data_IF_960401625754
#
_entry.id   IF_960401625754
#
_cell.length_a   1.000
_cell.length_b   1.000
_cell.length_c   1.000
_cell.angle_alpha   90.00
_cell.angle_beta   90.00
_cell.angle_gamma   90.00
#
_symmetry.space_group_name_H-M   'P 1'
#
loop_
_entity.id
_entity.type
_entity.pdbx_description
1 polymer ?
#
# COMPACT_ATOMS: atom_id res chain seq x y z
N UNK A 1 -5.70 33.26 33.70
CA UNK A 1 -6.19 32.05 33.41
C UNK A 1 -5.04 31.20 33.58
N UNK A 2 -4.95 29.86 33.67
CA UNK A 2 -5.80 29.09 34.45
C UNK A 2 -5.21 27.46 35.41
N UNK A 3 -5.49 27.65 36.40
CA UNK A 3 -5.21 26.55 36.99
C UNK A 3 -4.29 25.36 37.34
N UNK A 4 -3.02 25.63 38.06
CA UNK A 4 -2.25 24.42 38.23
C UNK A 4 -2.92 23.07 39.33
N UNK A 5 -3.62 22.18 38.88
CA UNK A 5 -3.30 20.72 39.60
C UNK A 5 -3.61 20.68 41.14
N UNK A 6 -4.91 20.72 41.59
CA UNK A 6 -5.08 19.85 42.74
C UNK A 6 -4.49 18.49 42.90
N UNK A 7 -3.27 18.08 42.98
CA UNK A 7 -3.12 16.91 43.52
C UNK A 7 -3.84 16.44 44.96
N UNK A 8 -4.45 15.35 45.15
CA UNK A 8 -5.09 14.53 45.90
C UNK A 8 -4.11 14.26 47.04
N UNK A 9 -3.21 14.88 47.65
CA UNK A 9 -2.60 14.13 49.42
C UNK A 9 -3.05 12.77 49.60
N UNK A 10 -2.40 11.59 49.63
CA UNK A 10 -2.59 10.26 50.40
C UNK A 10 -1.49 11.08 51.81
N UNK A 11 -2.03 10.97 52.99
CA UNK A 11 -1.13 11.14 53.80
C UNK A 11 -1.13 9.58 54.39
N UNK A 12 0.49 9.02 54.95
CA UNK A 12 1.21 7.92 55.03
C UNK A 12 1.05 8.01 56.72
N UNK A 13 -0.31 7.56 57.43
CA UNK A 13 -0.15 7.00 58.84
C UNK A 13 0.95 6.27 59.45
N UNK A 14 1.96 6.34 60.30
CA UNK A 14 3.06 5.32 60.62
C UNK A 14 2.29 4.29 61.80
N UNK A 15 1.51 3.12 61.01
CA UNK A 15 1.95 1.99 61.56
C UNK A 15 1.02 1.00 60.62
N UNK A 16 0.31 1.49 59.40
CA UNK A 16 -0.14 0.93 58.52
C UNK A 16 0.43 0.59 56.61
N UNK A 17 1.43 1.63 57.01
CA UNK A 17 2.46 1.56 55.73
C UNK A 17 2.76 0.12 54.74
N UNK A 18 2.73 -0.66 55.95
CA UNK A 18 3.38 -2.51 55.27
C UNK A 18 2.32 -3.01 54.51
N UNK A 19 0.87 -2.41 55.31
CA UNK A 19 -0.42 -3.19 54.45
C UNK A 19 -0.93 -1.87 53.24
N UNK A 20 -0.48 -0.65 53.18
CA UNK A 20 -0.76 0.16 52.30
C UNK A 20 0.33 -0.54 50.59
N UNK A 21 1.84 -0.59 50.90
CA UNK A 21 2.00 -0.90 50.31
C UNK A 21 2.47 -2.31 49.62
N UNK A 22 1.41 -3.26 50.42
CA UNK A 22 1.46 -4.45 50.30
C UNK A 22 -0.12 -4.57 49.51
N UNK A 23 -1.00 -3.59 49.59
CA UNK A 23 -2.17 -3.40 48.75
C UNK A 23 -1.26 -2.95 47.21
N UNK A 24 -0.63 -1.78 47.48
CA UNK A 24 -0.38 -1.10 46.26
C UNK A 24 0.41 -2.01 45.34
N UNK A 25 1.18 -3.22 45.73
CA UNK A 25 2.29 -4.29 45.45
C UNK A 25 1.55 -5.31 45.12
N UNK A 26 -0.10 -5.66 45.14
CA UNK A 26 -0.89 -6.36 44.80
C UNK A 26 -1.77 -5.81 43.41
N UNK A 27 -1.89 -4.64 43.78
CA UNK A 27 -2.98 -4.20 42.66
C UNK A 27 -1.88 -4.07 41.31
N UNK A 28 -0.59 -3.87 41.58
CA UNK A 28 0.42 -3.66 40.33
C UNK A 28 0.54 -5.26 40.36
N UNK A 29 0.62 -5.70 40.71
CA UNK A 29 1.04 -7.68 40.03
C UNK A 29 -0.46 -7.92 39.52
N UNK A 30 -1.50 -7.84 39.97
CA UNK A 30 -2.99 -7.93 39.49
C UNK A 30 -2.96 -7.02 38.12
N UNK A 31 -2.55 -5.89 37.40
CA UNK A 31 -2.53 -4.96 36.69
C UNK A 31 -1.97 -5.55 35.34
N UNK A 32 -0.72 -6.01 35.70
CA UNK A 32 0.27 -6.41 34.78
C UNK A 32 -0.16 -7.96 34.60
N UNK A 33 -0.53 -8.89 35.67
CA UNK A 33 -1.14 -9.81 35.42
C UNK A 33 -2.38 -10.27 34.30
N UNK A 34 -3.37 -8.96 34.18
CA UNK A 34 -4.46 -8.23 33.54
C UNK A 34 -4.07 -8.19 32.00
N UNK A 35 -2.83 -7.50 31.94
CA UNK A 35 -2.69 -7.43 30.47
C UNK A 35 -1.83 -8.18 30.03
N UNK A 36 -1.13 -9.23 29.97
CA UNK A 36 -0.71 -10.68 30.36
C UNK A 36 -1.70 -12.06 29.55
N UNK A 37 -2.51 -12.12 30.44
CA UNK A 37 -3.79 -12.73 30.13
C UNK A 37 -4.45 -12.52 29.30
N UNK A 38 -5.26 -11.12 29.17
CA UNK A 38 -5.66 -10.63 27.96
C UNK A 38 -5.10 -10.84 26.24
N UNK A 39 -3.96 -11.43 26.19
CA UNK A 39 -3.76 -11.76 24.97
C UNK A 39 -4.25 -13.04 24.52
N UNK A 40 -3.86 -13.94 25.70
CA UNK A 40 -4.75 -15.71 25.44
C UNK A 40 -6.21 -15.41 25.67
N UNK A 41 -6.76 -14.24 26.52
CA UNK A 41 -8.24 -14.66 26.42
C UNK A 41 -8.96 -14.15 25.29
N UNK A 42 -7.92 -13.05 24.37
CA UNK A 42 -8.45 -12.67 23.59
C UNK A 42 -8.66 -13.58 22.20
N UNK A 43 -7.56 -14.72 22.12
CA UNK A 43 -7.46 -16.00 21.30
C UNK A 43 -8.34 -17.08 21.14
N UNK A 44 -8.65 -17.13 22.51
CA UNK A 44 -9.75 -18.06 23.05
C UNK A 44 -10.87 -17.26 22.45
N UNK A 45 -11.33 -16.66 22.73
CA UNK A 45 -12.70 -16.03 22.15
C UNK A 45 -12.69 -16.11 20.63
N UNK A 46 -11.68 -15.12 19.73
CA UNK A 46 -11.57 -15.22 18.80
C UNK A 46 -11.71 -16.92 18.37
N UNK A 47 -11.22 -18.15 18.34
CA UNK A 47 -11.00 -19.55 18.58
C UNK A 47 -12.72 -19.73 18.68
N UNK A 48 -13.45 -19.16 19.80
CA UNK A 48 -14.76 -19.42 19.89
C UNK A 48 -15.96 -19.35 19.24
N UNK A 49 -15.73 -18.11 18.10
CA UNK A 49 -16.29 -17.28 17.66
C UNK A 49 -15.84 -17.16 15.60
N UNK A 50 -14.84 -17.85 15.72
CA UNK A 50 -14.40 -18.43 14.54
C UNK A 50 -13.49 -17.16 14.05
N UNK A 51 -13.38 -16.53 14.40
CA UNK A 51 -12.28 -15.53 14.16
C UNK A 51 -10.77 -15.82 13.57
N UNK A 52 -10.59 -17.37 13.64
CA UNK A 52 -9.31 -17.65 13.97
C UNK A 52 -8.18 -16.91 12.69
N UNK A 53 -8.64 -16.28 11.99
CA UNK A 53 -7.62 -15.76 10.82
C UNK A 53 -6.75 -14.69 10.92
N UNK A 54 -7.76 -13.36 11.95
CA UNK A 54 -7.19 -12.11 11.96
C UNK A 54 -6.54 -11.64 13.05
N UNK A 55 -6.37 -12.59 13.78
CA UNK A 55 -5.37 -12.11 15.34
C UNK A 55 -3.80 -12.82 15.22
N UNK A 56 -3.68 -13.89 14.11
CA UNK A 56 -2.40 -14.33 14.10
C UNK A 56 -1.21 -13.96 12.94
N UNK A 57 -2.00 -13.25 12.35
CA UNK A 57 -1.11 -12.24 11.14
C UNK A 57 -0.55 -11.44 11.61
N UNK A 58 -0.11 -10.38 12.34
CA UNK A 58 0.43 -9.07 12.83
C UNK A 58 2.48 -9.29 12.73
N UNK A 59 2.88 -10.27 12.72
CA UNK A 59 3.98 -10.84 12.54
C UNK A 59 4.68 -11.99 12.12
N UNK A 60 5.34 -11.60 11.00
CA UNK A 60 6.39 -13.27 10.33
C UNK A 60 5.56 -14.06 10.30
N UNK A 61 5.00 -14.16 8.71
CA UNK A 61 5.40 -15.68 7.90
C UNK A 61 3.92 -15.62 6.66
N UNK A 62 4.57 -13.92 6.07
CA UNK A 62 3.68 -13.17 4.93
C UNK A 62 4.24 -14.97 3.94
N UNK A 63 5.32 -15.75 4.07
CA UNK A 63 6.17 -16.22 2.45
C UNK A 63 5.21 -17.88 2.79
N UNK A 64 4.63 -18.03 3.79
CA UNK A 64 4.54 -20.29 4.01
C UNK A 64 2.84 -19.91 3.89
N UNK A 65 2.07 -19.04 4.50
CA UNK A 65 0.73 -19.11 4.61
C UNK A 65 0.04 -18.86 3.21
N UNK A 66 0.76 -18.71 2.29
CA UNK A 66 0.13 -18.68 0.56
C UNK A 66 -0.66 -19.91 0.43
N UNK A 67 0.34 -21.27 0.92
CA UNK A 67 -0.37 -22.40 0.15
C UNK A 67 -1.74 -22.98 1.27
N UNK A 68 -1.88 -22.82 2.84
CA UNK A 68 -2.64 -23.73 3.52
C UNK A 68 -4.12 -22.67 3.14
N UNK A 69 -4.24 -21.77 2.77
CA UNK A 69 -5.92 -20.96 3.05
C UNK A 69 -6.37 -20.94 1.48
N UNK A 70 -6.09 -21.44 0.25
CA UNK A 70 -6.01 -21.16 -0.64
C UNK A 70 -6.91 -23.03 -1.44
N UNK A 71 -7.25 -23.77 -0.41
CA UNK A 71 -7.86 -25.23 -0.69
C UNK A 71 -9.48 -24.80 -0.68
N UNK A 72 -9.65 -23.87 -0.69
CA UNK A 72 -11.51 -23.36 -0.86
C UNK A 72 -11.34 -22.89 -2.50
N UNK A 73 -11.27 -23.50 -3.70
CA UNK A 73 -11.50 -23.17 -4.87
C UNK A 73 -13.18 -22.43 -4.94
N UNK A 74 -13.95 -21.61 -4.71
CA UNK A 74 -15.06 -21.40 -4.95
C UNK A 74 -15.40 -21.54 -6.16
N UNK A 75 -16.61 -22.48 -6.49
CA UNK A 75 -17.49 -22.74 -7.94
C UNK A 75 -17.99 -21.15 -8.36
N UNK A 76 -17.97 -20.11 -7.71
CA UNK A 76 -17.85 -19.00 -8.41
C UNK A 76 -17.28 -18.33 -9.79
N UNK A 77 -17.49 -18.07 -10.64
CA UNK A 77 -16.97 -17.49 -11.92
C UNK A 77 -16.79 -15.98 -11.79
N UNK A 78 -15.81 -15.41 -11.68
CA UNK A 78 -15.52 -13.96 -11.49
C UNK A 78 -14.58 -13.81 -12.86
N UNK A 79 -15.56 -13.03 -14.16
CA UNK A 79 -14.46 -11.76 -14.87
C UNK A 79 -13.81 -11.10 -14.35
N UNK A 80 -12.61 -11.07 -14.96
CA UNK A 80 -11.55 -10.17 -15.02
C UNK A 80 -11.04 -9.69 -16.05
N UNK A 81 -11.17 -8.25 -16.13
CA UNK A 81 -10.80 -7.52 -17.74
C UNK A 81 -9.61 -6.98 -17.34
N UNK A 82 -9.31 -7.25 -18.63
CA UNK A 82 -7.54 -6.18 -18.56
C UNK A 82 -7.45 -5.21 -19.64
N UNK A 83 -6.88 -4.27 -18.63
CA UNK A 83 -6.95 -2.72 -19.07
C UNK A 83 -6.04 -1.85 -19.25
N UNK A 84 -5.13 -1.97 -20.75
CA UNK A 84 -4.30 -0.83 -20.82
C UNK A 84 -4.04 0.52 -21.24
N UNK A 85 -3.58 1.04 -20.58
CA UNK A 85 -3.27 3.02 -20.84
C UNK A 85 -2.39 3.39 -20.88
N UNK A 86 -2.28 4.42 -22.16
CA UNK A 86 -0.77 4.85 -22.40
C UNK A 86 -0.77 6.34 -21.82
N UNK A 87 0.05 6.58 -20.90
CA UNK A 87 -0.30 8.51 -20.36
C UNK A 87 1.07 8.95 -21.14
N UNK A 88 1.14 9.99 -22.02
CA UNK A 88 1.74 10.53 -23.14
C UNK A 88 1.60 10.35 -24.42
N UNK A 89 2.68 11.29 -25.42
CA UNK A 89 2.74 11.02 -26.31
C UNK A 89 3.72 10.04 -26.84
N UNK A 90 3.98 9.02 -26.64
CA UNK A 90 5.22 8.13 -27.22
C UNK A 90 4.80 7.34 -28.01
N UNK A 91 5.43 7.02 -28.90
CA UNK A 91 5.59 5.75 -29.68
C UNK A 91 5.51 4.53 -29.26
N UNK A 92 4.71 4.14 -28.52
CA UNK A 92 4.86 2.30 -28.10
C UNK A 92 3.40 1.94 -28.55
N UNK A 93 3.63 0.53 -28.05
CA UNK A 93 2.37 -0.15 -28.14
C UNK A 93 2.55 -1.03 -26.54
N UNK A 94 1.27 -1.04 -26.18
CA UNK A 94 0.90 -1.05 -24.71
C UNK A 94 -0.20 -1.92 -24.89
N UNK A 95 -0.41 -3.31 -24.76
CA UNK A 95 -1.41 -4.11 -24.48
C UNK A 95 -1.63 -5.41 -24.00
N UNK A 96 -2.99 -5.57 -23.44
CA UNK A 96 -2.95 -7.00 -22.52
C UNK A 96 -2.72 -7.98 -23.81
N UNK A 97 -2.31 -9.48 -23.36
CA UNK A 97 -2.64 -10.63 -24.37
C UNK A 97 -4.21 -10.74 -24.35
N UNK A 98 -5.08 -10.91 -23.69
CA UNK A 98 -6.68 -11.30 -23.51
C UNK A 98 -7.03 -9.91 -23.03
N UNK A 99 -8.31 -9.46 -23.60
CA UNK A 99 -9.16 -8.72 -22.61
C UNK A 99 -9.89 -8.90 -21.43
N UNK A 100 -9.91 -10.51 -21.43
CA UNK A 100 -10.80 -10.65 -20.40
C UNK A 100 -10.97 -12.08 -20.17
N UNK A 101 -11.18 -12.34 -19.35
CA UNK A 101 -11.35 -14.12 -18.68
C UNK A 101 -11.84 -14.28 -17.56
N UNK A 102 -12.23 -16.05 -17.31
CA UNK A 102 -13.24 -15.96 -16.71
C UNK A 102 -12.12 -16.91 -15.76
N UNK A 103 -12.14 -16.61 -14.22
CA UNK A 103 -11.02 -17.28 -12.93
C UNK A 103 -11.99 -17.68 -12.08
N UNK A 104 -11.61 -18.76 -11.48
CA UNK A 104 -12.60 -19.15 -9.85
C UNK A 104 -11.84 -18.32 -8.78
N UNK A 105 -12.25 -18.02 -7.90
CA UNK A 105 -11.16 -17.71 -6.78
C UNK A 105 -11.19 -18.51 -6.01
N UNK A 106 -9.46 -18.37 -5.25
CA UNK A 106 -8.56 -19.42 -5.42
C UNK A 106 -7.76 -20.07 -6.44
N UNK A 107 -7.85 -19.54 -7.79
CA UNK A 107 -7.21 -19.66 -8.55
C UNK A 107 -5.83 -19.19 -8.98
N UNK A 108 -4.77 -19.62 -9.05
CA UNK A 108 -3.51 -18.83 -9.35
C UNK A 108 -3.70 -18.73 -10.90
N UNK A 109 -3.96 -17.67 -11.55
CA UNK A 109 -3.61 -17.29 -12.98
C UNK A 109 -2.87 -16.31 -13.68
N UNK A 110 -2.12 -16.52 -14.68
CA UNK A 110 -0.78 -15.95 -15.09
C UNK A 110 -1.62 -15.18 -16.58
N UNK A 111 -1.24 -14.27 -16.79
CA UNK A 111 -1.56 -13.24 -17.84
C UNK A 111 -0.30 -12.65 -18.28
N UNK A 112 0.05 -12.40 -19.63
CA UNK A 112 0.96 -11.52 -20.37
C UNK A 112 0.64 -9.88 -21.09
N UNK A 113 1.47 -9.17 -20.77
CA UNK A 113 1.23 -7.68 -20.97
C UNK A 113 2.41 -7.25 -22.15
N UNK A 114 1.90 -7.06 -23.57
CA UNK A 114 3.34 -6.73 -24.68
C UNK A 114 3.43 -5.45 -24.53
N UNK A 115 4.45 -5.04 -24.51
CA UNK A 115 4.89 -3.71 -24.41
C UNK A 115 6.08 -3.58 -25.71
N UNK A 116 5.93 -2.46 -26.48
CA UNK A 116 6.89 -2.69 -27.58
C UNK A 116 6.99 -0.85 -27.52
N UNK A 117 8.87 -0.77 -27.59
CA UNK A 117 9.23 0.61 -27.69
C UNK A 117 9.03 1.07 -29.52
N UNK A 118 8.71 1.84 -29.87
CA UNK A 118 8.46 2.39 -31.51
C UNK A 118 9.75 3.47 -32.04
N UNK A 119 10.15 4.19 -30.19
CA UNK A 119 10.94 5.37 -30.92
C UNK A 119 12.12 5.08 -30.54
N UNK A 120 13.12 5.92 -31.46
CA UNK A 120 14.86 5.19 -32.36
C UNK A 120 15.35 5.74 -30.52
N UNK A 121 14.70 6.08 -29.29
CA UNK A 121 15.95 6.29 -27.94
C UNK A 121 15.24 5.23 -27.20
N UNK A 122 16.43 4.91 -25.96
CA UNK A 122 16.27 4.31 -24.86
C UNK A 122 15.05 4.82 -23.90
N UNK A 123 14.40 4.18 -23.19
CA UNK A 123 13.14 4.67 -22.01
C UNK A 123 12.86 4.56 -21.34
N UNK A 124 12.78 5.35 -20.30
CA UNK A 124 12.21 4.47 -18.90
C UNK A 124 10.88 4.53 -18.79
N UNK A 125 10.26 3.56 -18.48
CA UNK A 125 8.54 3.28 -17.88
C UNK A 125 8.05 2.96 -16.69
N UNK A 126 7.26 3.68 -16.38
CA UNK A 126 6.90 3.10 -14.84
C UNK A 126 5.43 2.50 -15.08
N UNK A 127 5.00 1.38 -14.83
CA UNK A 127 3.55 0.78 -14.46
C UNK A 127 3.14 1.39 -13.07
N UNK A 128 1.79 1.88 -13.29
CA UNK A 128 1.12 1.99 -12.68
C UNK A 128 -0.16 1.60 -12.36
N UNK A 129 -0.64 0.35 -11.79
CA UNK A 129 -1.49 -0.15 -11.29
C UNK A 129 -3.23 0.28 -11.19
N UNK A 130 -4.37 -0.05 -11.39
CA UNK A 130 -4.99 0.26 -10.72
C UNK A 130 -6.39 -1.08 -10.79
N UNK A 131 -7.38 -1.01 -9.62
CA UNK A 131 -8.37 -2.04 -9.62
C UNK A 131 -9.97 -1.42 -9.13
N UNK A 132 -11.00 -1.65 -10.22
CA UNK A 132 -12.31 -1.70 -10.17
C UNK A 132 -12.90 -3.03 -10.28
N UNK A 133 -14.32 -2.90 -9.18
CA UNK A 133 -14.35 -1.97 -8.05
C UNK A 133 -13.33 -1.75 -6.75
N UNK A 134 -13.27 -0.83 -6.35
CA UNK A 134 -12.44 -0.64 -5.24
C UNK A 134 -12.75 -1.84 -4.80
N UNK A 135 -13.51 -1.81 -4.31
CA UNK A 135 -13.50 -3.51 -2.92
C UNK A 135 -12.95 -4.68 -3.31
N UNK A 136 -12.88 -4.66 -4.49
CA UNK A 136 -11.94 -5.94 -4.94
C UNK A 136 -10.43 -6.44 -5.08
N UNK A 137 -9.70 -4.44 -4.81
CA UNK A 137 -8.22 -4.33 -4.08
C UNK A 137 -8.10 -5.23 -3.35
N UNK A 138 -8.45 -5.66 -2.13
CA UNK A 138 -8.31 -6.12 -1.02
C UNK A 138 -8.00 -7.20 -0.75
N UNK A 139 -8.86 -8.01 -2.62
CA UNK A 139 -9.10 -9.16 -2.23
C UNK A 139 -8.31 -9.83 -3.51
N UNK A 140 -7.73 -8.97 -4.31
CA UNK A 140 -6.60 -9.08 -5.50
C UNK A 140 -5.27 -9.61 -4.93
N UNK A 141 -4.69 -10.47 -4.51
CA UNK A 141 -3.14 -11.09 -4.00
C UNK A 141 -2.71 -11.20 -5.47
N UNK A 142 -1.71 -10.03 -5.97
CA UNK A 142 -0.90 -9.81 -6.76
C UNK A 142 0.57 -10.70 -6.11
N UNK A 143 0.72 -12.30 -6.91
CA UNK A 143 1.58 -13.09 -6.15
C UNK A 143 3.27 -12.52 -7.32
N UNK A 144 3.32 -11.80 -7.98
CA UNK A 144 4.60 -11.12 -8.95
C UNK A 144 4.41 -9.96 -9.08
N UNK A 145 5.07 -8.59 -9.01
CA UNK A 145 4.90 -8.24 -9.47
C UNK A 145 6.96 -7.10 -10.26
N UNK A 146 6.74 -7.74 -11.62
CA UNK A 146 7.75 -6.73 -12.45
C UNK A 146 7.43 -5.19 -12.47
N UNK A 147 6.12 -4.82 -12.17
CA UNK A 147 5.74 -3.28 -12.69
C UNK A 147 5.86 -2.20 -11.56
N UNK A 148 6.30 -2.74 -10.37
CA UNK A 148 6.84 -1.31 -9.57
C UNK A 148 8.32 -1.03 -9.33
N UNK A 149 9.26 -2.04 -10.40
CA UNK A 149 10.48 -1.42 -10.50
C UNK A 149 10.47 -0.41 -12.41
N UNK A 150 11.23 0.72 -12.16
CA UNK A 150 11.33 1.13 -13.67
C UNK A 150 11.99 0.06 -14.52
N UNK A 151 11.32 -0.03 -16.03
CA UNK A 151 11.37 -1.27 -17.08
C UNK A 151 12.38 0.33 -17.95
N UNK A 152 13.53 -0.45 -18.43
CA UNK A 152 14.32 0.50 -19.66
C UNK A 152 13.87 -0.55 -20.57
N UNK A 153 13.29 0.16 -21.59
CA UNK A 153 13.63 -0.54 -22.96
C UNK A 153 14.47 0.12 -24.14
N UNK A 154 15.26 -0.57 -24.98
CA UNK A 154 15.57 0.10 -25.93
C UNK A 154 15.08 0.35 -27.51
N UNK A 155 15.75 1.12 -28.04
CA UNK A 155 14.71 1.36 -28.99
C UNK A 155 14.34 0.03 -30.03
N UNK A 156 13.18 0.44 -30.52
CA UNK A 156 12.62 -0.96 -31.16
C UNK A 156 12.55 -2.10 -30.22
N UNK A 157 12.61 -2.51 -28.82
CA UNK A 157 12.97 -3.36 -27.98
C UNK A 157 11.52 -3.51 -28.02
N UNK A 158 11.05 -5.10 -27.59
CA UNK A 158 9.69 -5.25 -27.58
C UNK A 158 9.73 -6.81 -25.82
N UNK A 159 8.79 -6.57 -25.43
CA UNK A 159 9.15 -7.25 -23.96
C UNK A 159 7.60 -8.00 -23.59
N UNK A 160 7.84 -9.00 -23.39
CA UNK A 160 6.27 -9.93 -22.68
C UNK A 160 6.26 -9.72 -21.10
N UNK A 161 5.43 -9.14 -20.56
CA UNK A 161 5.13 -8.86 -19.39
C UNK A 161 4.09 -9.77 -18.30
N UNK A 162 4.88 -10.77 -17.63
CA UNK A 162 3.64 -12.05 -17.39
C UNK A 162 3.59 -11.16 -15.88
N UNK A 163 2.39 -11.41 -15.62
CA UNK A 163 1.27 -10.97 -14.38
C UNK A 163 0.37 -12.46 -13.66
N UNK A 164 1.03 -12.28 -12.48
CA UNK A 164 0.66 -13.53 -11.94
C UNK A 164 -0.11 -13.35 -10.66
N UNK A 165 -1.45 -13.75 -10.68
CA UNK A 165 -2.18 -13.16 -9.75
C UNK A 165 -3.66 -14.25 -8.87
N UNK A 166 -4.10 -14.03 -7.76
CA UNK A 166 -5.05 -14.70 -7.09
C UNK A 166 -5.86 -13.58 -6.86
N UNK A 167 -7.12 -14.40 -6.74
CA UNK A 167 -8.74 -13.45 -6.22
C UNK A 167 -9.13 -14.45 -4.74
N UNK A 168 -9.19 -13.77 -3.71
CA UNK A 168 -9.61 -13.99 -2.62
C UNK A 168 -10.83 -14.73 -2.16
N UNK A 169 -11.04 -15.69 -2.03
CA UNK A 169 -12.08 -16.28 -1.92
C UNK A 169 -12.98 -15.70 -1.03
N UNK A 170 -13.04 -14.88 -0.20
CA UNK A 170 -13.46 -13.74 0.46
C UNK A 170 -14.29 -12.44 -0.16
N UNK A 171 -13.87 -12.77 -1.72
CA UNK A 171 -14.66 -11.45 -2.68
C UNK A 171 -16.24 -11.28 -1.95
N UNK A 172 -16.51 -10.64 -1.99
CA UNK A 172 -18.17 -10.44 -1.98
C UNK A 172 -19.03 -10.41 -2.77
N UNK A 173 -20.18 -11.49 -2.67
CA UNK A 173 -20.86 -11.75 -3.60
C UNK A 173 -21.42 -11.04 -4.51
N UNK A 174 -21.47 -9.49 -4.57
CA UNK A 174 -22.02 -9.13 -5.45
C UNK A 174 -21.29 -8.11 -6.37
N UNK A 175 -19.87 -8.60 -6.36
CA UNK A 175 -18.49 -8.22 -7.56
C UNK A 175 -18.31 -9.38 -8.30
N UNK A 176 -19.23 -9.59 -9.61
CA UNK A 176 -19.00 -10.75 -10.25
C UNK A 176 -17.92 -10.61 -11.41
N UNK A 177 -17.52 -8.85 -11.47
CA UNK A 177 -16.38 -8.50 -12.59
C UNK A 177 -15.34 -7.56 -11.89
N UNK A 178 -14.19 -7.98 -12.14
CA UNK A 178 -12.71 -7.15 -12.18
C UNK A 178 -12.00 -6.37 -12.94
N UNK A 179 -12.08 -5.14 -13.32
CA UNK A 179 -11.14 -4.51 -13.90
C UNK A 179 -9.57 -4.24 -13.42
N UNK A 180 -8.83 -5.03 -13.74
CA UNK A 180 -7.63 -4.74 -13.71
C UNK A 180 -6.77 -3.84 -14.60
N UNK A 181 -6.38 -2.45 -14.36
CA UNK A 181 -5.75 -1.19 -15.59
C UNK A 181 -4.32 -1.28 -15.24
N UNK A 182 -3.90 -1.11 -16.03
CA UNK A 182 -2.60 -0.26 -16.08
C UNK A 182 -2.34 0.72 -16.81
N UNK A 183 -1.32 1.57 -16.29
CA UNK A 183 -1.46 2.82 -16.98
C UNK A 183 0.75 3.01 -16.98
N UNK A 184 0.70 3.20 -18.18
CA UNK A 184 2.27 3.09 -18.51
C UNK A 184 2.80 4.92 -18.47
N UNK A 185 3.55 4.94 -17.81
CA UNK A 185 4.51 6.48 -17.93
C UNK A 185 5.52 5.87 -18.44
N UNK A 186 5.95 7.36 -18.99
CA UNK A 186 7.25 7.62 -19.15
C UNK A 186 8.05 8.30 -17.71
N UNK A 187 8.90 7.92 -17.68
CA UNK A 187 9.97 8.99 -16.34
C UNK A 187 10.79 9.89 -17.15
N UNK A 188 11.04 9.76 -18.07
CA UNK A 188 12.26 10.67 -19.21
C UNK A 188 11.58 11.87 -19.35
N UNK A 189 10.03 12.11 -19.19
CA UNK A 189 9.58 13.50 -19.05
C UNK A 189 10.25 14.59 -18.31
N UNK A 190 10.66 13.97 -17.00
CA UNK A 190 10.67 14.98 -16.35
C UNK A 190 11.89 15.89 -16.47
N UNK A 191 13.21 15.17 -17.25
CA UNK A 191 14.17 15.78 -17.36
C UNK A 191 13.86 16.95 -19.31
N UNK A 192 12.96 16.43 -19.75
CA UNK A 192 12.29 17.33 -20.90
C UNK A 192 11.58 18.43 -20.40
N UNK A 193 10.65 18.44 -19.34
CA UNK A 193 9.60 19.54 -18.75
C UNK A 193 10.60 20.35 -17.60
N UNK A 194 11.67 20.53 -17.73
CA UNK A 194 12.52 22.00 -17.42
C UNK A 194 11.63 23.06 -18.35
N UNK A 195 11.11 24.09 -17.22
CA UNK A 195 10.18 25.17 -17.96
C UNK A 195 11.59 25.84 -17.61
N UNK A 196 11.58 26.28 -19.35
CA UNK A 196 12.21 27.69 -20.31
C UNK A 196 12.37 28.64 -19.29
N UNK A 197 12.75 29.18 -18.10
CA UNK A 197 12.44 30.08 -17.44
C UNK A 197 12.48 31.67 -18.04
N UNK A 198 13.45 31.69 -19.37
CA UNK A 198 13.57 32.84 -19.97
C UNK A 198 12.30 33.75 -19.89
N UNK A 199 10.90 32.92 -19.84
CA UNK A 199 10.09 33.86 -20.79
C UNK A 199 8.51 33.43 -19.69
N UNK A 200 9.03 33.45 -18.66
CA UNK A 200 8.26 33.67 -17.71
C UNK A 200 7.61 35.00 -17.56
N UNK A 201 6.45 35.64 -17.51
CA UNK A 201 5.83 36.70 -16.80
C UNK A 201 5.71 37.37 -15.52
N UNK A 202 6.86 37.64 -15.37
CA UNK A 202 7.33 37.61 -13.42
C UNK A 202 6.32 38.92 -12.86
N UNK A 203 4.91 37.47 -12.53
CA UNK A 203 4.10 38.90 -11.65
C UNK A 203 4.65 38.92 -9.81
N UNK A 204 4.57 40.27 -10.05
CA UNK A 204 5.23 40.93 -8.55
C UNK A 204 6.51 39.87 -7.42
N UNK A 205 7.35 41.24 -7.45
CA UNK A 205 8.29 40.83 -6.27
C UNK A 205 8.57 42.14 -5.76
N UNK A 206 7.93 42.62 -4.74
CA UNK A 206 8.28 44.61 -4.17
C UNK A 206 9.69 43.85 -3.96
N UNK A 207 10.54 45.54 -4.61
CA UNK A 207 11.27 46.34 -3.98
C UNK A 207 11.73 46.23 -2.62
N UNK A 208 12.51 45.99 -2.50
CA UNK A 208 14.07 46.17 -1.52
C UNK A 208 15.43 45.70 -1.56
N UNK A 209 16.22 46.96 -1.86
CA UNK A 209 17.89 46.72 -1.50
C UNK A 209 18.27 48.16 -2.30
N UNK A 210 17.73 49.23 -2.28
CA UNK A 210 19.09 50.49 -2.27
C UNK A 210 20.24 50.08 -1.41
N UNK A 211 21.37 50.69 -2.42
CA UNK A 211 22.58 50.98 -2.43
C UNK A 211 23.01 51.14 -0.75
N UNK A 212 24.49 50.36 -0.52
CA UNK A 212 25.51 51.40 0.19
C UNK A 212 26.53 51.03 -0.17
N UNK A 213 27.33 51.67 -0.98
CA UNK A 213 28.74 51.67 -1.23
C UNK A 213 29.38 53.09 -1.18
N UNK A 214 30.36 52.69 0.06
CA UNK A 214 31.46 53.09 0.25
C UNK A 214 32.21 53.96 -0.74
N UNK A 215 32.85 55.25 -0.56
CA UNK A 215 34.17 55.32 -1.07
C UNK A 215 35.28 56.13 -0.46
N UNK A 216 36.25 55.89 0.44
CA UNK A 216 36.94 56.66 0.95
C UNK A 216 38.11 56.88 0.69
N UNK A 217 38.71 57.92 0.75
CA UNK A 217 40.31 58.48 -0.01
C UNK A 217 41.40 57.73 0.41
#
# INVERSE_FOLDING_TARGET
>A
MNELNQDPQQETGKRSTKRTVATLALVTILMFGFAFAMVPLYRLVCSVTGINSIATNSGRTLAENIVTTTDTVSERNITVQFDATINGNVAWEFRPSVRSIVVKPGEKTTISYYVKNHSDEAVVTQSIPGVTPWQATKHLKKIECFCFDTQTLQAGEAKDMGLQFVIDPELPDDISTITLSYTIMDTNRSESLTPNTDNIPTVGSDSTASNNKNTNS
#
